data_IF_351890148931
#
_entry.id   IF_351890148931
#
_cell.length_a   1.000
_cell.length_b   1.000
_cell.length_c   1.000
_cell.angle_alpha   90.00
_cell.angle_beta   90.00
_cell.angle_gamma   90.00
#
_symmetry.space_group_name_H-M   'P 1'
#
loop_
_entity.id
_entity.type
_entity.pdbx_description
1 polymer ?
#
# COMPACT_ATOMS: atom_id res chain seq x y z
N UNK A 1 -1.30 6.74 28.87
CA UNK A 1 0.10 6.90 28.07
C UNK A 1 1.34 7.03 28.89
N UNK A 2 1.14 7.75 29.80
CA UNK A 2 2.90 7.94 30.83
C UNK A 2 3.12 6.92 31.43
N UNK A 3 2.25 5.90 31.94
CA UNK A 3 2.11 4.76 32.54
C UNK A 3 2.89 3.71 31.89
N UNK A 4 2.74 3.10 30.66
CA UNK A 4 3.32 2.56 29.73
C UNK A 4 4.32 3.07 29.05
N UNK A 5 4.97 4.31 28.81
CA UNK A 5 5.61 4.89 28.78
C UNK A 5 7.11 4.56 29.39
N UNK A 6 7.25 4.79 30.64
CA UNK A 6 7.31 4.72 32.14
C UNK A 6 7.66 3.22 31.86
N UNK A 7 6.69 2.36 31.62
CA UNK A 7 7.19 0.98 32.05
C UNK A 7 7.76 -0.15 30.47
N UNK A 8 8.22 1.05 29.66
CA UNK A 8 8.52 0.64 27.92
C UNK A 8 9.94 1.83 27.56
N UNK A 9 10.17 2.54 28.35
CA UNK A 9 11.51 3.25 28.04
C UNK A 9 12.52 3.12 27.94
N UNK A 10 12.82 1.77 28.85
CA UNK A 10 14.10 1.00 28.81
C UNK A 10 14.04 0.11 27.53
N UNK A 11 13.30 -0.12 26.89
CA UNK A 11 13.30 -0.97 26.05
C UNK A 11 12.92 -0.67 24.66
N UNK A 12 12.50 0.65 24.48
CA UNK A 12 12.29 1.15 22.97
C UNK A 12 12.31 2.52 22.78
N UNK A 13 13.31 2.73 21.56
CA UNK A 13 14.13 4.05 21.53
C UNK A 13 12.29 5.52 21.16
N UNK A 14 11.39 4.77 20.61
CA UNK A 14 10.43 5.25 20.09
C UNK A 14 8.95 4.68 20.41
N UNK A 15 7.75 5.38 20.45
CA UNK A 15 6.99 4.49 20.14
C UNK A 15 5.82 5.48 19.04
N UNK A 16 5.14 4.78 18.87
CA UNK A 16 4.66 5.51 17.30
C UNK A 16 3.01 4.86 17.24
N UNK A 17 1.89 5.93 16.75
CA UNK A 17 0.59 6.08 16.22
C UNK A 17 0.34 6.27 15.73
N UNK A 18 -1.10 6.07 14.99
CA UNK A 18 -1.66 7.02 13.64
C UNK A 18 -3.04 7.48 14.63
N UNK A 19 -2.73 8.47 14.58
CA UNK A 19 -3.62 9.23 15.51
C UNK A 19 -5.26 9.60 14.73
N UNK A 20 -6.48 9.60 15.55
CA UNK A 20 -7.71 9.59 15.20
C UNK A 20 -7.69 11.35 15.19
N UNK A 21 -7.24 11.69 16.09
CA UNK A 21 -7.76 13.23 16.30
C UNK A 21 -5.99 13.52 17.18
N UNK A 22 -5.26 14.19 16.21
CA UNK A 22 -3.96 14.91 16.64
C UNK A 22 -3.49 15.92 17.94
N UNK A 23 -4.53 16.62 17.88
CA UNK A 23 -4.66 17.82 19.43
C UNK A 23 -4.48 16.84 20.02
N UNK A 24 -5.18 15.27 20.54
CA UNK A 24 -4.94 14.78 21.45
C UNK A 24 -3.62 14.53 22.28
N UNK A 25 -2.70 14.14 21.24
CA UNK A 25 -1.57 13.56 21.01
C UNK A 25 -0.26 14.85 21.36
N UNK A 26 -0.31 15.82 20.56
CA UNK A 26 0.34 16.41 20.96
C UNK A 26 1.13 16.74 22.53
N UNK A 27 0.31 17.12 23.50
CA UNK A 27 0.49 17.12 25.15
C UNK A 27 1.56 16.03 25.41
N UNK A 28 1.58 15.30 24.80
CA UNK A 28 2.27 13.67 25.31
C UNK A 28 3.69 14.17 23.91
N UNK A 29 4.37 15.42 23.78
CA UNK A 29 5.36 15.17 22.78
C UNK A 29 5.23 14.34 21.44
N UNK A 30 4.12 13.95 21.05
CA UNK A 30 3.89 13.24 19.65
C UNK A 30 3.94 14.13 18.33
N UNK A 31 4.82 13.75 17.34
CA UNK A 31 5.36 14.86 16.40
C UNK A 31 4.36 13.87 15.32
N UNK A 32 4.51 14.70 14.17
CA UNK A 32 3.91 13.91 12.43
C UNK A 32 5.14 13.25 11.85
N UNK A 33 5.91 12.56 11.82
CA UNK A 33 6.91 12.27 11.21
C UNK A 33 6.82 11.56 9.70
N UNK A 34 5.45 10.81 9.31
CA UNK A 34 5.26 10.52 8.22
C UNK A 34 4.29 10.81 7.74
N UNK A 35 4.36 11.31 6.38
CA UNK A 35 2.99 11.67 5.36
C UNK A 35 2.48 10.32 4.46
N UNK A 36 1.62 10.08 4.20
CA UNK A 36 1.10 9.08 2.84
C UNK A 36 0.42 9.78 1.75
N UNK A 37 1.21 9.37 0.83
CA UNK A 37 0.44 10.04 -0.77
C UNK A 37 -0.80 9.35 -0.74
N UNK A 38 -1.61 9.78 -1.05
CA UNK A 38 -3.08 9.55 -1.27
C UNK A 38 -3.34 10.27 -2.50
N UNK A 39 -3.80 9.19 -3.62
CA UNK A 39 -4.67 9.88 -5.19
C UNK A 39 -5.63 8.94 -5.57
N UNK A 40 -6.46 10.21 -5.75
CA UNK A 40 -8.29 9.66 -6.57
C UNK A 40 -7.86 9.55 -7.97
N UNK A 41 -8.02 8.44 -8.44
CA UNK A 41 -8.39 8.23 -10.24
C UNK A 41 -9.57 7.92 -10.21
N UNK A 42 -10.18 8.61 -11.34
CA UNK A 42 -11.38 8.29 -12.59
C UNK A 42 -11.26 7.82 -13.65
N UNK A 43 -12.46 7.66 -14.18
CA UNK A 43 -12.82 6.47 -15.33
C UNK A 43 -11.69 7.35 -16.63
N UNK A 44 -11.27 8.49 -16.70
CA UNK A 44 -10.62 9.35 -17.54
C UNK A 44 -9.13 8.87 -17.55
N UNK A 45 -8.75 8.76 -16.20
CA UNK A 45 -7.36 7.82 -15.80
C UNK A 45 -7.14 6.41 -16.31
N UNK A 46 -8.15 5.79 -16.07
CA UNK A 46 -8.05 4.08 -17.01
C UNK A 46 -8.37 3.89 -18.11
N UNK A 47 -9.38 5.12 -18.57
CA UNK A 47 -9.28 5.10 -20.19
C UNK A 47 -8.05 5.51 -21.32
N UNK A 48 -7.43 6.86 -20.82
CA UNK A 48 -6.45 7.06 -21.44
C UNK A 48 -5.10 6.06 -21.05
N UNK A 49 -5.20 5.52 -20.27
CA UNK A 49 -4.10 4.48 -19.83
C UNK A 49 -4.27 3.47 -20.73
N UNK A 50 -5.31 2.31 -21.36
CA UNK A 50 -6.00 2.09 -22.44
C UNK A 50 -5.75 2.73 -23.57
N UNK A 51 -6.20 3.61 -23.87
CA UNK A 51 -5.39 4.18 -25.36
C UNK A 51 -3.83 4.47 -25.54
N UNK A 52 -3.20 4.61 -24.41
CA UNK A 52 -1.64 5.25 -24.70
C UNK A 52 -0.67 3.84 -25.09
N UNK A 53 -1.43 2.46 -24.07
CA UNK A 53 -0.93 1.30 -24.30
C UNK A 53 -1.86 0.20 -25.09
N UNK A 54 -2.67 -0.01 -25.97
CA UNK A 54 -3.31 -0.56 -27.00
C UNK A 54 -2.02 -1.38 -27.79
N UNK A 55 -0.48 -0.51 -27.79
CA UNK A 55 0.11 -1.20 -28.95
C UNK A 55 1.09 -2.08 -28.38
N UNK A 56 1.55 -1.86 -27.04
CA UNK A 56 2.62 -2.73 -26.35
C UNK A 56 1.72 -3.68 -25.34
N UNK A 57 0.74 -3.46 -24.62
CA UNK A 57 0.13 -5.05 -24.33
C UNK A 57 -0.34 -6.48 -25.38
N UNK A 58 -0.43 -5.52 -26.81
CA UNK A 58 -0.94 -7.03 -27.76
C UNK A 58 0.41 -7.93 -27.78
N UNK A 59 1.34 -7.45 -26.86
CA UNK A 59 2.48 -8.44 -27.33
C UNK A 59 2.88 -9.45 -26.16
N UNK A 60 1.86 -8.88 -25.09
CA UNK A 60 1.93 -9.95 -23.76
C UNK A 60 1.08 -10.75 -23.91
N UNK A 61 1.17 -12.31 -24.20
CA UNK A 61 0.26 -13.08 -24.29
C UNK A 61 -0.60 -13.61 -22.64
N UNK A 62 -1.60 -12.63 -22.77
CA UNK A 62 -2.38 -13.05 -21.41
C UNK A 62 -2.42 -14.40 -20.97
N UNK A 63 -2.06 -15.45 -21.36
CA UNK A 63 -2.09 -16.33 -20.53
C UNK A 63 -1.03 -16.77 -19.95
N UNK A 64 -0.13 -15.76 -19.85
CA UNK A 64 0.98 -15.82 -18.76
C UNK A 64 0.81 -14.70 -17.26
N UNK A 65 -0.01 -14.32 -17.42
CA UNK A 65 -0.87 -13.27 -16.45
C UNK A 65 -1.63 -13.95 -15.56
N UNK A 66 -1.70 -14.05 -14.10
CA UNK A 66 -2.29 -15.04 -13.36
C UNK A 66 -2.46 -13.74 -12.18
N UNK A 67 -4.29 -13.05 -12.05
CA UNK A 67 -4.06 -11.99 -11.08
C UNK A 67 -5.19 -12.71 -10.25
N UNK A 68 -5.27 -12.97 -8.77
CA UNK A 68 -6.40 -13.47 -7.67
C UNK A 68 -6.25 -12.84 -6.64
N UNK A 69 -6.71 -12.93 -6.22
CA UNK A 69 -6.66 -12.29 -4.55
C UNK A 69 -6.02 -13.62 -3.75
N UNK A 70 -5.32 -13.10 -2.96
CA UNK A 70 -4.70 -14.09 -1.56
C UNK A 70 -5.46 -14.92 -1.16
N UNK A 71 -4.97 -16.16 -1.15
CA UNK A 71 -5.04 -17.50 0.20
C UNK A 71 -4.61 -17.01 1.32
N UNK A 72 -4.90 -17.67 2.56
CA UNK A 72 -4.07 -17.63 3.35
C UNK A 72 -3.05 -18.45 3.37
N UNK A 73 -2.50 -19.57 2.63
CA UNK A 73 -1.37 -19.86 2.70
C UNK A 73 -0.51 -19.50 1.48
N UNK A 74 -0.96 -18.39 0.87
CA UNK A 74 0.04 -17.12 -0.24
C UNK A 74 0.60 -16.62 0.98
N UNK A 75 0.71 -16.60 2.47
CA UNK A 75 1.30 -15.46 3.35
C UNK A 75 2.70 -15.49 2.94
N UNK A 76 3.44 -16.70 3.56
CA UNK A 76 4.71 -17.16 3.48
C UNK A 76 5.60 -16.89 1.65
N UNK A 77 4.55 -16.68 0.81
CA UNK A 77 5.57 -16.38 -0.45
C UNK A 77 4.83 -14.90 -0.63
N UNK A 78 3.92 -13.97 -0.09
CA UNK A 78 4.00 -12.62 0.00
C UNK A 78 5.22 -12.21 0.98
N UNK A 79 5.66 -12.44 2.21
CA UNK A 79 6.78 -12.00 3.12
C UNK A 79 7.61 -12.55 1.74
N UNK A 80 8.26 -13.70 1.79
CA UNK A 80 9.28 -14.00 0.74
C UNK A 80 9.64 -12.51 -0.06
N UNK A 81 8.39 -12.39 -1.05
CA UNK A 81 8.36 -11.11 -2.17
C UNK A 81 8.47 -10.33 -1.85
N UNK A 82 8.47 -9.47 -0.29
CA UNK A 82 8.93 -8.24 0.20
C UNK A 82 10.61 -8.36 0.49
N UNK A 83 10.54 -9.35 1.74
CA UNK A 83 11.90 -9.26 2.00
C UNK A 83 12.81 -9.82 0.84
N UNK A 84 12.61 -10.38 -0.35
CA UNK A 84 13.45 -10.20 -1.53
C UNK A 84 13.65 -8.64 -2.08
N UNK A 85 12.61 -8.40 -2.12
CA UNK A 85 12.46 -6.68 -3.34
C UNK A 85 12.81 -6.05 -2.44
N UNK A 86 11.96 -5.32 -1.17
CA UNK A 86 11.54 -4.36 -0.97
C UNK A 86 12.11 -4.18 0.70
N UNK A 87 13.09 -4.89 1.39
CA UNK A 87 13.68 -4.84 2.69
C UNK A 87 14.25 -3.96 2.62
N UNK A 88 15.15 -3.34 1.60
CA UNK A 88 16.00 -2.36 1.52
C UNK A 88 15.39 -0.87 1.63
N UNK A 89 13.72 -0.85 1.16
CA UNK A 89 13.25 0.39 0.51
C UNK A 89 12.50 1.76 1.79
N UNK A 90 12.60 0.56 3.35
CA UNK A 90 12.51 1.51 4.40
C UNK A 90 13.28 1.62 5.47
N UNK A 91 13.45 2.76 6.00
CA UNK A 91 14.39 2.74 7.10
C UNK A 91 13.66 2.06 8.33
N UNK A 92 12.02 2.57 8.38
CA UNK A 92 11.67 1.80 9.70
C UNK A 92 10.57 0.71 9.16
N UNK A 93 9.89 -0.69 8.85
CA UNK A 93 9.23 -1.17 8.66
C UNK A 93 8.61 -2.39 9.50
N UNK A 94 6.78 -2.35 9.65
CA UNK A 94 6.75 -3.38 10.46
C UNK A 94 7.16 -4.96 9.85
N UNK A 95 7.67 -5.20 11.24
CA UNK A 95 8.25 -6.65 10.81
C UNK A 95 6.89 -7.86 9.79
N UNK A 96 6.95 -7.94 8.29
CA UNK A 96 6.45 -8.22 7.25
C UNK A 96 6.29 -9.70 7.12
N UNK A 97 6.22 -10.54 8.18
CA UNK A 97 6.49 -12.22 7.76
C UNK A 97 5.19 -12.69 7.55
N UNK A 98 4.92 -13.77 7.56
CA UNK A 98 3.86 -14.80 7.55
C UNK A 98 2.49 -14.67 8.22
N UNK A 99 2.69 -14.51 9.42
CA UNK A 99 1.83 -14.00 10.62
C UNK A 99 1.26 -12.47 9.87
N UNK A 100 1.96 -11.79 9.81
CA UNK A 100 1.80 -10.09 9.04
C UNK A 100 0.66 -10.53 8.19
N UNK A 101 0.82 -10.77 7.00
CA UNK A 101 0.28 -11.26 5.39
C UNK A 101 -1.30 -12.25 5.78
N UNK A 102 -1.05 -12.76 6.97
CA UNK A 102 -2.02 -13.81 7.28
C UNK A 102 -3.31 -12.83 7.91
N UNK A 103 -2.83 -11.73 8.93
CA UNK A 103 -3.66 -10.95 9.67
C UNK A 103 -4.20 -9.69 8.62
N UNK A 104 -3.74 -9.59 7.68
CA UNK A 104 -3.57 -8.42 6.28
C UNK A 104 -4.67 -9.26 5.64
N UNK A 105 -4.63 -10.47 5.30
CA UNK A 105 -5.71 -10.90 4.76
C UNK A 105 -7.26 -11.04 5.60
N UNK A 106 -7.07 -11.31 6.53
CA UNK A 106 -8.30 -11.54 7.34
C UNK A 106 -8.76 -9.85 7.63
N UNK A 107 -8.15 -9.00 7.73
CA UNK A 107 -8.46 -7.23 8.07
C UNK A 107 -8.94 -7.21 6.61
N UNK A 108 -8.49 -7.22 5.54
CA UNK A 108 -9.02 -6.55 4.71
C UNK A 108 -10.36 -7.06 3.61
N UNK A 109 -10.68 -8.42 4.33
CA UNK A 109 -11.68 -9.93 3.99
C UNK A 109 -12.79 -9.01 4.86
N UNK A 110 -12.69 -8.75 5.98
CA UNK A 110 -13.43 -7.93 6.69
C UNK A 110 -13.97 -6.32 6.84
N UNK A 111 -13.58 -5.55 5.55
CA UNK A 111 -13.80 -4.42 4.80
C UNK A 111 -14.00 -4.85 3.05
N UNK A 112 -15.11 -5.88 3.27
CA UNK A 112 -15.32 -5.90 1.80
C UNK A 112 -14.27 -6.20 0.59
N UNK A 113 -13.13 -6.45 0.99
CA UNK A 113 -11.60 -6.68 0.26
C UNK A 113 -10.78 -7.49 0.41
N UNK A 114 -9.89 -7.86 -0.10
CA UNK A 114 -8.71 -8.54 -0.19
C UNK A 114 -7.19 -8.27 0.11
N UNK A 115 -6.52 -9.07 -0.51
CA UNK A 115 -4.40 -8.95 -0.87
C UNK A 115 -5.44 -9.66 -2.19
N UNK A 116 -4.37 -8.39 -2.99
CA UNK A 116 -4.40 -9.17 -4.55
C UNK A 116 -2.68 -9.00 -4.79
N UNK A 117 -2.91 -10.83 -5.80
CA UNK A 117 -1.29 -11.50 -6.03
C UNK A 117 -1.60 -11.18 -7.27
N UNK A 118 -0.23 -10.82 -8.25
CA UNK A 118 -0.42 -10.69 -9.64
C UNK A 118 1.15 -11.34 -9.62
N UNK A 119 0.91 -12.24 -10.99
CA UNK A 119 2.01 -13.44 -11.29
C UNK A 119 2.07 -13.46 -12.61
N UNK A 120 3.80 -13.16 -13.41
CA UNK A 120 3.71 -13.10 -14.30
C UNK A 120 4.35 -14.29 -14.49
N UNK A 121 4.41 -15.21 -15.61
CA UNK A 121 4.62 -16.71 -15.62
C UNK A 121 5.21 -17.50 -14.56
N UNK A 122 4.34 -17.50 -13.70
CA UNK A 122 4.62 -18.19 -12.57
C UNK A 122 5.32 -17.66 -11.33
N UNK A 123 5.90 -16.05 -11.40
CA UNK A 123 6.76 -15.37 -10.81
C UNK A 123 5.80 -14.20 -10.23
N UNK A 124 5.49 -14.02 -8.78
CA UNK A 124 5.31 -12.99 -8.47
C UNK A 124 5.46 -11.49 -8.58
N UNK A 125 5.06 -10.63 -8.95
CA UNK A 125 5.65 -9.78 -9.72
C UNK A 125 4.64 -8.18 -8.86
N UNK A 126 3.67 -8.84 -8.25
CA UNK A 126 2.89 -7.24 -7.32
C UNK A 126 2.04 -8.04 -6.57
N UNK A 127 1.98 -7.09 -4.90
CA UNK A 127 0.96 -7.43 -4.43
C UNK A 127 0.59 -6.17 -3.77
N UNK A 128 -0.43 -5.88 -3.45
CA UNK A 128 -1.76 -4.64 -2.46
C UNK A 128 -2.59 -5.18 -1.96
N UNK A 129 -3.07 -4.47 -1.35
CA UNK A 129 -4.18 -4.35 0.06
C UNK A 129 -5.69 -3.70 -1.02
N UNK A 130 -6.49 -3.93 -1.37
CA UNK A 130 -7.91 -3.69 -1.38
C UNK A 130 -8.65 -3.88 -0.47
N UNK A 131 -9.91 -2.34 -0.69
CA UNK A 131 -11.43 -2.27 0.37
C UNK A 131 -12.24 -1.85 -0.61
N UNK A 132 -13.49 -2.61 -0.49
CA UNK A 132 -14.77 -1.90 -1.14
C UNK A 132 -15.99 -1.54 0.05
N UNK A 133 -15.60 -1.05 1.24
CA UNK A 133 -16.61 -0.53 1.87
C UNK A 133 -17.05 0.72 2.10
N UNK A 134 -16.50 1.29 1.71
CA UNK A 134 -16.71 2.99 1.14
C UNK A 134 -16.35 3.47 -0.94
N UNK A 135 -16.14 2.12 -1.10
CA UNK A 135 -15.39 2.73 -2.45
C UNK A 135 -14.56 1.85 -2.99
N UNK A 136 -13.48 1.54 -3.98
CA UNK A 136 -12.46 0.72 -4.15
C UNK A 136 -11.48 1.37 -3.90
N UNK A 137 -10.40 1.10 -2.86
CA UNK A 137 -9.47 1.39 -2.00
C UNK A 137 -8.39 0.69 -2.09
N UNK A 138 -7.07 0.96 -2.67
CA UNK A 138 -6.13 0.47 -2.94
C UNK A 138 -5.19 1.14 -1.87
N UNK A 139 -4.49 0.17 -1.08
CA UNK A 139 -3.50 -0.04 0.20
C UNK A 139 -1.92 -0.47 -0.66
N UNK A 140 -1.06 0.41 0.30
CA UNK A 140 0.36 -0.09 0.59
C UNK A 140 1.04 -1.13 -1.58
N UNK A 141 0.59 -0.65 -2.46
CA UNK A 141 1.16 -1.22 -3.39
C UNK A 141 2.43 -1.09 -4.20
N UNK A 142 3.20 -2.87 -3.90
CA UNK A 142 4.29 -3.08 -3.81
C UNK A 142 4.61 -3.92 -5.27
N UNK A 143 5.16 -3.27 -6.66
CA UNK A 143 5.14 -4.16 -7.78
C UNK A 143 6.84 -4.05 -8.56
N UNK A 144 7.26 -4.95 -8.92
CA UNK A 144 8.92 -4.89 -9.57
C UNK A 144 8.93 -3.94 -10.50
N UNK A 145 9.77 -3.17 -10.48
CA UNK A 145 10.45 -2.38 -11.48
C UNK A 145 10.02 -2.62 -13.12
N UNK A 146 9.62 -1.85 -13.99
CA UNK A 146 8.73 -2.68 -14.74
C UNK A 146 7.56 -3.10 -15.12
N UNK A 147 6.84 -3.33 -13.53
CA UNK A 147 5.70 -3.86 -13.48
C UNK A 147 4.08 -3.22 -13.19
N UNK A 148 4.37 -1.87 -13.11
CA UNK A 148 3.47 -1.23 -13.25
C UNK A 148 2.33 -0.79 -13.77
N UNK A 149 2.42 -1.14 -14.94
CA UNK A 149 1.58 -1.49 -15.85
C UNK A 149 0.14 -2.80 -15.15
N UNK A 150 0.79 -3.78 -15.20
CA UNK A 150 0.57 -4.98 -14.00
C UNK A 150 -0.27 -4.70 -12.71
N UNK A 151 0.36 -4.26 -12.48
CA UNK A 151 -0.65 -3.31 -11.57
C UNK A 151 -1.60 -2.24 -11.82
N UNK A 152 -1.77 -1.46 -12.39
CA UNK A 152 -3.05 -0.62 -12.84
C UNK A 152 -3.99 -1.47 -13.73
N UNK A 153 -3.65 -2.43 -14.83
CA UNK A 153 -4.35 -3.28 -15.38
C UNK A 153 -5.26 -4.14 -14.31
N UNK A 154 -4.47 -4.96 -13.17
CA UNK A 154 -5.13 -5.53 -11.84
C UNK A 154 -6.26 -4.62 -10.92
N UNK A 155 -5.73 -3.00 -10.81
CA UNK A 155 -6.51 -2.15 -10.59
C UNK A 155 -8.00 -2.28 -11.10
N UNK A 156 -7.23 -1.90 -12.43
CA UNK A 156 -8.68 -1.55 -13.54
C UNK A 156 -9.55 -2.75 -13.71
N UNK A 157 -9.31 -3.82 -13.53
CA UNK A 157 -9.86 -5.18 -13.30
C UNK A 157 -10.73 -5.65 -12.30
N UNK A 158 -10.71 -5.23 -11.07
CA UNK A 158 -11.33 -4.69 -9.36
C UNK A 158 -12.20 -3.77 -9.62
N UNK A 159 -12.06 -2.75 -10.50
CA UNK A 159 -12.84 -1.77 -10.16
C UNK A 159 -15.04 -2.03 -10.95
N UNK A 160 -15.48 -1.08 -10.69
CA UNK A 160 -16.61 -0.67 -11.55
C UNK A 160 -16.42 0.24 -12.35
N UNK A 161 -17.57 0.27 -13.23
CA UNK A 161 -17.10 1.21 -14.64
C UNK A 161 -17.51 2.56 -13.86
N UNK A 162 -16.83 3.47 -14.13
CA UNK A 162 -17.28 5.08 -13.83
C UNK A 162 -16.87 4.69 -12.08
N UNK A 163 -16.28 3.84 -11.26
CA UNK A 163 -15.85 3.86 -9.89
C UNK A 163 -14.90 4.76 -10.02
N UNK A 164 -15.10 5.85 -8.89
CA UNK A 164 -13.34 6.36 -8.27
C UNK A 164 -12.61 5.15 -7.54
N UNK A 165 -11.30 5.01 -7.83
CA UNK A 165 -10.52 4.40 -6.81
C UNK A 165 -9.45 5.28 -6.02
N UNK A 166 -8.98 5.36 -5.05
CA UNK A 166 -8.26 6.11 -4.01
C UNK A 166 -6.97 5.04 -3.86
N UNK A 167 -5.86 5.43 -4.18
CA UNK A 167 -4.61 4.55 -4.11
C UNK A 167 -3.96 5.68 -2.89
N UNK A 168 -3.52 4.55 -1.79
CA UNK A 168 -2.37 4.92 -0.30
C UNK A 168 -1.22 4.69 -0.71
N UNK A 169 -0.35 5.10 -0.62
CA UNK A 169 0.81 4.60 -0.64
C UNK A 169 1.91 4.67 -1.37
N UNK A 170 1.55 5.32 -2.54
CA UNK A 170 2.27 4.53 -3.84
C UNK A 170 3.64 5.53 -4.05
N UNK A 171 4.68 4.69 -4.00
CA UNK A 171 6.18 5.53 -3.79
C UNK A 171 6.08 6.63 -4.88
N UNK A 172 5.64 6.55 -6.03
CA UNK A 172 5.81 7.79 -6.84
C UNK A 172 4.56 8.20 -7.22
N UNK A 173 4.39 9.09 -8.03
CA UNK A 173 2.72 9.24 -8.71
C UNK A 173 2.96 8.73 -10.10
N UNK A 174 1.73 8.03 -10.45
CA UNK A 174 2.08 7.62 -11.58
C UNK A 174 2.17 8.67 -12.87
N UNK A 175 2.78 8.74 -13.82
CA UNK A 175 3.06 9.26 -15.24
C UNK A 175 2.03 9.69 -16.16
N UNK A 176 1.67 11.08 -15.75
CA UNK A 176 0.72 11.11 -16.59
C UNK A 176 0.50 11.99 -17.33
N UNK A 177 0.27 12.21 -18.63
CA UNK A 177 -0.31 13.10 -20.06
C UNK A 177 -0.32 14.71 -19.05
N UNK A 178 -1.14 14.98 -18.47
CA UNK A 178 -2.27 15.94 -18.14
C UNK A 178 -2.19 16.38 -16.87
N UNK A 179 -1.76 17.51 -16.60
CA UNK A 179 -1.65 17.76 -14.98
C UNK A 179 -2.79 18.32 -14.01
N UNK A 180 -4.16 18.18 -14.46
CA UNK A 180 -5.26 18.81 -13.91
C UNK A 180 -6.29 17.67 -13.57
N UNK A 181 -6.19 16.11 -13.68
CA UNK A 181 -7.24 14.80 -13.20
C UNK A 181 -6.69 14.54 -12.12
N UNK A 182 -5.43 14.31 -11.56
CA UNK A 182 -4.99 13.46 -10.42
C UNK A 182 -5.18 14.43 -9.04
N UNK A 183 -6.09 14.45 -8.30
CA UNK A 183 -6.08 15.16 -6.66
C UNK A 183 -4.63 14.09 -5.86
N UNK A 184 -3.72 14.59 -6.23
CA UNK A 184 -2.41 14.16 -5.34
C UNK A 184 -2.63 15.03 -3.93
N UNK A 185 -2.89 14.25 -2.90
CA UNK A 185 -2.41 14.62 -1.62
C UNK A 185 -1.77 14.01 -0.93
N UNK A 186 -1.03 14.86 0.24
CA UNK A 186 0.07 14.11 1.27
C UNK A 186 -0.92 14.79 2.58
N UNK A 187 -1.03 13.24 3.55
CA UNK A 187 -1.43 13.41 4.77
C UNK A 187 -0.53 13.07 5.52
N UNK A 188 -0.55 13.39 6.65
CA UNK A 188 -0.33 13.33 7.91
C UNK A 188 -0.52 12.28 8.25
N UNK A 189 0.31 11.08 8.51
CA UNK A 189 -0.49 9.88 9.37
C UNK A 189 0.19 9.29 10.46
N UNK A 190 1.67 9.19 10.42
CA UNK A 190 2.01 8.57 11.73
C UNK A 190 3.00 9.62 12.27
N UNK A 191 2.09 9.55 13.92
CA UNK A 191 3.02 10.13 14.68
C UNK A 191 3.91 9.53 15.81
N UNK A 192 5.53 9.74 15.81
CA UNK A 192 6.40 9.23 16.56
C UNK A 192 6.54 10.16 17.96
N UNK A 193 6.93 9.35 19.30
CA UNK A 193 7.59 10.35 20.44
C UNK A 193 8.76 9.78 20.84
N UNK A 194 9.72 10.62 21.15
CA UNK A 194 11.08 9.89 21.11
C UNK A 194 11.06 9.56 22.78
N UNK A 195 11.66 8.10 23.10
CA UNK A 195 11.49 7.76 24.44
C UNK A 195 13.12 7.71 25.08
N UNK A 196 13.55 7.47 24.17
CA UNK A 196 15.13 7.21 24.75
C UNK A 196 16.55 7.75 23.63
N UNK A 197 16.72 9.00 23.65
CA UNK A 197 17.86 9.22 22.82
C UNK A 197 19.00 8.88 22.62
N UNK A 198 19.59 7.98 23.56
CA UNK A 198 20.39 7.30 23.46
C UNK A 198 20.76 6.07 22.76
N UNK A 199 19.84 5.54 22.07
CA UNK A 199 20.02 4.16 21.70
C UNK A 199 19.17 4.70 20.04
N UNK A 200 19.17 5.87 19.26
CA UNK A 200 18.69 6.09 18.39
C UNK A 200 20.32 6.39 17.58
#
# INVERSE_FOLDING_TARGET
>A
IHALQDQYSQKMPFTFLMPAAEAIYHPYDFRFVYEQKQIELDEAFFSARKEYKNDEYRNISQERIVDRDARFMDAGKMAAFVEENFSDCWNVVALRNAQYYQTQILEQQSEFGGMRLVFEEEKLVCIYAYAKEEGLEIREPLYLEGKEDLFWASVDGLREPEEKVSVYGLKEAPDWPDDETSAYKEKPLIMIRIVHLQEL
#
